data_IF_853267696069
#
_entry.id   IF_853267696069
#
_cell.length_a   1.000
_cell.length_b   1.000
_cell.length_c   1.000
_cell.angle_alpha   90.00
_cell.angle_beta   90.00
_cell.angle_gamma   90.00
#
_symmetry.space_group_name_H-M   'P 1'
#
loop_
_entity.id
_entity.type
_entity.pdbx_description
1 polymer ?
#
# COMPACT_ATOMS: atom_id res chain seq x y z
N UNK A 1 23.17 10.89 -4.27
CA UNK A 1 22.06 10.38 -3.72
C UNK A 1 20.77 10.51 -4.11
N UNK A 2 20.34 11.51 -4.90
CA UNK A 2 18.79 11.07 -5.13
C UNK A 2 18.57 9.16 -6.18
N UNK A 3 19.88 8.58 -6.64
CA UNK A 3 19.36 7.21 -6.81
C UNK A 3 19.38 6.63 -5.74
N UNK A 4 20.18 7.14 -4.86
CA UNK A 4 20.35 5.81 -3.67
C UNK A 4 18.94 6.14 -2.73
N UNK A 5 18.46 7.08 -2.13
CA UNK A 5 17.13 7.60 -1.62
C UNK A 5 16.21 6.52 -2.71
N UNK A 6 15.91 7.20 -3.95
CA UNK A 6 14.78 6.70 -4.81
C UNK A 6 14.79 4.72 -4.67
N UNK A 7 16.36 4.10 -4.80
CA UNK A 7 16.45 2.68 -4.98
C UNK A 7 16.10 2.11 -3.83
N UNK A 8 16.71 2.69 -2.42
CA UNK A 8 16.35 2.21 -1.18
C UNK A 8 14.84 2.29 -0.49
N UNK A 9 14.03 3.20 -1.25
CA UNK A 9 12.99 3.76 -0.75
C UNK A 9 11.84 2.63 -1.70
N UNK A 10 11.98 2.42 -2.95
CA UNK A 10 11.20 1.37 -3.91
C UNK A 10 11.28 0.30 -3.44
N UNK A 11 12.85 -0.64 -3.39
CA UNK A 11 13.25 -1.16 -2.90
C UNK A 11 12.35 -2.21 -1.35
N UNK A 12 12.26 -0.71 -0.05
CA UNK A 12 11.38 -1.18 1.29
C UNK A 12 10.26 -1.13 0.86
N UNK A 13 9.71 -0.46 0.02
CA UNK A 13 8.13 -0.18 -0.24
C UNK A 13 7.53 -1.63 -1.08
N UNK A 14 7.96 -2.15 -2.26
CA UNK A 14 7.69 -3.12 -2.84
C UNK A 14 7.84 -4.36 -1.57
N UNK A 15 9.08 -4.55 -1.16
CA UNK A 15 9.42 -5.85 -0.28
C UNK A 15 8.75 -5.94 1.07
N UNK A 16 7.69 -4.57 1.23
CA UNK A 16 7.13 -4.29 2.44
C UNK A 16 5.68 -4.48 1.83
N UNK A 17 5.44 -4.26 0.59
CA UNK A 17 4.00 -4.44 0.32
C UNK A 17 4.06 -6.19 0.03
N UNK A 18 5.25 -6.54 -0.38
CA UNK A 18 5.07 -7.87 -1.20
C UNK A 18 4.84 -9.04 0.32
N UNK A 19 5.44 -8.48 1.41
CA UNK A 19 5.56 -9.18 2.61
C UNK A 19 3.92 -9.20 3.78
N UNK A 20 3.61 -7.83 3.41
CA UNK A 20 2.51 -8.11 3.84
C UNK A 20 1.47 -8.65 3.49
N UNK A 21 1.12 -8.35 1.90
CA UNK A 21 0.04 -8.97 0.97
C UNK A 21 0.48 -10.50 0.84
N UNK A 22 1.52 -11.08 0.45
CA UNK A 22 1.55 -12.33 0.58
C UNK A 22 2.44 -13.29 1.40
N UNK A 23 2.82 -12.96 2.25
CA UNK A 23 3.10 -13.75 3.87
C UNK A 23 2.50 -13.01 4.64
N UNK A 24 2.77 -12.05 5.41
CA UNK A 24 2.29 -12.26 6.29
C UNK A 24 0.03 -11.81 6.46
N UNK A 25 -0.38 -11.56 5.36
CA UNK A 25 -1.91 -11.70 5.52
C UNK A 25 -2.55 -13.25 5.63
N UNK A 26 -1.72 -13.75 4.77
CA UNK A 26 -2.26 -15.32 4.57
C UNK A 26 -1.86 -16.17 5.72
N UNK A 27 -0.88 -15.65 6.39
CA UNK A 27 -0.64 -16.74 7.61
C UNK A 27 -1.21 -16.30 8.66
N UNK A 28 -2.00 -14.88 9.13
CA UNK A 28 -2.38 -14.60 9.94
C UNK A 28 -3.68 -15.06 9.61
N UNK A 29 -4.66 -15.45 8.65
CA UNK A 29 -5.62 -15.84 8.77
C UNK A 29 -5.59 -17.22 7.90
N UNK A 30 -4.70 -18.47 8.24
CA UNK A 30 -4.76 -19.30 8.51
C UNK A 30 -4.04 -19.80 10.20
N UNK A 31 -3.65 -18.97 10.83
CA UNK A 31 -3.17 -19.30 12.22
C UNK A 31 -4.18 -18.62 13.01
N UNK A 32 -5.02 -17.96 13.02
CA UNK A 32 -5.40 -17.49 14.04
C UNK A 32 -7.20 -17.50 13.52
N UNK A 33 -7.60 -17.38 15.05
CA UNK A 33 -9.03 -17.89 14.81
C UNK A 33 -10.04 -16.85 14.06
N UNK A 34 -10.93 -16.54 13.40
CA UNK A 34 -11.92 -15.68 12.25
C UNK A 34 -11.84 -14.57 13.09
N UNK A 35 -12.39 -14.51 14.39
CA UNK A 35 -13.09 -13.73 15.25
C UNK A 35 -11.94 -12.80 15.58
N UNK A 36 -10.50 -13.27 15.76
CA UNK A 36 -9.16 -12.44 16.33
C UNK A 36 -8.39 -11.89 14.99
N UNK A 37 -8.69 -12.95 13.55
CA UNK A 37 -7.61 -12.28 12.33
C UNK A 37 -7.94 -11.10 12.12
N UNK A 38 -9.34 -10.79 11.65
CA UNK A 38 -9.87 -9.95 11.30
C UNK A 38 -9.70 -8.54 11.46
N UNK A 39 -9.62 -8.51 13.25
CA UNK A 39 -9.55 -7.34 14.00
C UNK A 39 -7.64 -7.04 14.20
N UNK A 40 -7.24 -8.16 13.99
CA UNK A 40 -5.70 -7.84 13.91
C UNK A 40 -5.47 -7.42 12.60
N UNK A 41 -5.68 -7.76 11.41
CA UNK A 41 -5.13 -7.16 10.43
C UNK A 41 -5.46 -5.78 10.26
N UNK A 42 -6.98 -4.80 10.61
CA UNK A 42 -7.31 -4.23 10.88
C UNK A 42 -6.94 -3.10 11.60
N UNK A 43 -5.95 -3.48 12.78
CA UNK A 43 -4.71 -2.64 13.78
C UNK A 43 -3.29 -2.71 12.84
N UNK A 44 -3.43 -3.70 12.20
CA UNK A 44 -2.06 -3.45 11.74
C UNK A 44 -2.12 -2.88 10.34
N UNK A 45 -3.16 -2.20 9.95
CA UNK A 45 -3.26 -1.11 8.94
C UNK A 45 -3.02 0.08 8.22
N UNK A 46 -2.82 0.95 9.84
CA UNK A 46 -2.43 2.54 9.77
C UNK A 46 -1.12 2.44 9.80
N UNK A 47 -0.61 0.90 10.28
CA UNK A 47 1.36 1.30 9.87
C UNK A 47 1.66 0.54 9.12
N UNK A 48 1.02 -0.31 7.80
CA UNK A 48 1.08 -0.50 6.80
C UNK A 48 0.86 0.47 5.91
N UNK A 49 -0.40 1.44 5.82
CA UNK A 49 -0.17 2.68 4.86
C UNK A 49 0.52 3.66 5.31
N UNK A 50 1.20 4.30 6.59
CA UNK A 50 2.37 4.74 7.10
C UNK A 50 3.30 4.68 6.18
N UNK A 51 3.89 3.06 6.52
CA UNK A 51 5.14 2.62 5.78
C UNK A 51 4.52 3.15 4.16
N UNK A 52 3.92 2.52 3.54
CA UNK A 52 3.77 3.03 2.10
C UNK A 52 3.89 4.50 1.79
N UNK A 53 3.16 5.26 2.80
CA UNK A 53 3.53 6.99 2.36
C UNK A 53 4.39 7.47 2.35
N UNK A 54 5.19 6.90 3.46
CA UNK A 54 6.64 7.37 4.05
C UNK A 54 7.80 6.88 2.86
N UNK A 55 7.08 5.48 2.54
CA UNK A 55 8.35 5.02 1.68
C UNK A 55 8.06 5.54 -0.15
N UNK A 56 7.02 5.65 -0.47
CA UNK A 56 6.68 6.05 -1.53
C UNK A 56 6.90 7.87 -1.97
N UNK A 57 6.67 8.36 -0.54
CA UNK A 57 7.06 9.82 -0.83
C UNK A 57 8.69 10.14 -0.60
N UNK A 58 9.74 9.32 -0.09
CA UNK A 58 11.14 9.56 0.10
C UNK A 58 11.50 8.71 -1.49
N UNK A 59 10.68 7.57 -2.47
CA UNK A 59 10.93 7.60 -3.48
C UNK A 59 10.11 8.59 -4.17
N UNK A 60 9.47 9.43 -4.28
CA UNK A 60 9.30 10.79 -5.18
C UNK A 60 10.39 11.49 -5.05
N UNK A 61 10.42 12.05 -3.98
CA UNK A 61 11.91 12.89 -3.27
C UNK A 61 13.06 12.10 -4.22
N UNK A 62 13.27 11.19 -3.75
CA UNK A 62 14.56 10.66 -4.56
C UNK A 62 14.54 11.03 -6.12
N UNK A 63 13.47 10.77 -6.86
CA UNK A 63 13.25 10.42 -8.23
C UNK A 63 13.40 11.94 -8.51
N UNK A 64 13.26 12.63 -7.89
CA UNK A 64 12.95 14.48 -8.57
C UNK A 64 14.58 14.97 -8.27
N UNK A 65 15.37 14.24 -7.33
CA UNK A 65 16.82 14.85 -6.95
C UNK A 65 17.37 14.06 -8.30
N UNK A 66 16.78 12.81 -8.78
CA UNK A 66 17.65 12.43 -10.05
C UNK A 66 17.37 12.78 -11.33
N UNK A 67 16.15 13.95 -11.33
CA UNK A 67 15.82 14.38 -12.79
C UNK A 67 14.92 13.43 -13.61
N UNK A 68 14.48 12.84 -13.11
CA UNK A 68 13.14 11.54 -13.42
C UNK A 68 11.36 12.36 -12.82
N UNK A 69 11.12 13.79 -13.11
CA UNK A 69 9.83 13.99 -12.76
C UNK A 69 8.61 12.93 -12.73
N UNK A 70 8.51 12.11 -14.38
CA UNK A 70 7.65 11.18 -14.54
C UNK A 70 7.52 10.03 -13.08
N UNK A 71 8.44 9.16 -13.22
CA UNK A 71 8.81 8.47 -12.27
C UNK A 71 8.49 8.94 -10.75
N UNK A 72 8.38 10.05 -10.45
CA UNK A 72 8.43 10.94 -9.47
C UNK A 72 6.53 11.23 -9.32
N UNK A 73 5.81 11.35 -10.36
CA UNK A 73 4.74 11.82 -10.46
C UNK A 73 3.90 10.41 -9.74
N UNK A 74 4.42 9.17 -10.45
CA UNK A 74 3.94 7.52 -10.19
C UNK A 74 4.22 7.42 -8.73
N UNK A 75 5.22 8.06 -8.23
CA UNK A 75 5.91 7.36 -7.16
C UNK A 75 4.69 8.43 -5.81
N UNK A 76 4.14 9.83 -6.21
CA UNK A 76 3.29 10.67 -5.47
C UNK A 76 2.04 10.66 -5.81
N UNK A 77 1.66 9.68 -6.70
CA UNK A 77 0.04 8.93 -7.22
C UNK A 77 0.59 7.81 -5.76
N UNK A 78 1.22 7.09 -5.96
CA UNK A 78 0.96 5.91 -4.66
C UNK A 78 0.80 6.40 -3.60
N UNK A 79 1.65 7.49 -2.79
CA UNK A 79 1.05 8.33 -1.76
C UNK A 79 -0.07 8.89 -1.44
N UNK A 80 -0.71 9.83 -2.70
CA UNK A 80 -1.73 10.62 -2.33
C UNK A 80 -3.18 9.19 -2.21
N UNK A 81 -2.92 8.14 -3.06
CA UNK A 81 -3.77 7.31 -3.22
C UNK A 81 -3.75 6.30 -2.04
N UNK A 82 -3.04 6.00 -1.22
CA UNK A 82 -2.78 5.45 -0.16
C UNK A 82 -3.06 6.84 0.91
N UNK A 83 -3.09 7.48 1.15
CA UNK A 83 -3.69 8.63 1.74
C UNK A 83 -4.99 8.62 1.51
N UNK A 84 -5.60 8.38 0.89
CA UNK A 84 -7.29 8.42 0.51
C UNK A 84 -8.04 7.00 0.81
N UNK A 85 -6.93 6.27 0.85
CA UNK A 85 -7.64 4.83 1.35
C UNK A 85 -7.27 4.66 3.26
N UNK A 86 -6.46 5.31 3.66
CA UNK A 86 -6.07 5.16 4.53
C UNK A 86 -7.70 6.51 5.67
N UNK A 87 -7.76 7.66 4.90
CA UNK A 87 -8.56 8.88 5.84
C UNK A 87 -9.55 8.62 5.47
N UNK A 88 -10.25 7.92 3.95
CA UNK A 88 -11.63 8.20 3.52
C UNK A 88 -12.20 6.76 3.21
N UNK A 89 -11.63 5.92 2.10
CA UNK A 89 -11.64 4.43 2.35
C UNK A 89 -11.95 3.25 3.22
N UNK A 90 -11.01 3.39 4.18
CA UNK A 90 -11.13 2.72 5.34
C UNK A 90 -12.21 2.94 6.41
N UNK A 91 -12.23 4.51 6.63
CA UNK A 91 -13.78 4.69 7.42
C UNK A 91 -14.56 4.16 7.14
N UNK A 92 -15.04 4.26 5.58
CA UNK A 92 -15.83 4.50 4.98
C UNK A 92 -16.32 2.99 4.79
N UNK A 93 -15.54 1.70 4.79
CA UNK A 93 -15.82 0.47 4.40
C UNK A 93 -15.96 -0.17 5.88
N UNK A 94 -15.59 -0.03 7.13
CA UNK A 94 -15.90 0.19 8.41
C UNK A 94 -16.97 0.37 8.57
N UNK A 95 -18.05 1.57 8.49
CA UNK A 95 -19.18 1.90 8.37
C UNK A 95 -19.91 1.02 7.78
N UNK A 96 -19.56 1.16 6.37
CA UNK A 96 -20.85 0.03 6.18
C UNK A 96 -20.79 -1.67 6.24
N UNK A 97 -19.68 -2.09 6.80
CA UNK A 97 -19.50 -3.44 7.58
C UNK A 97 -20.22 -3.45 8.87
N UNK A 98 -20.07 -2.30 9.71
CA UNK A 98 -21.23 -2.03 10.85
C UNK A 98 -22.52 -2.07 10.71
N UNK A 99 -22.61 -1.26 9.62
CA UNK A 99 -23.87 -1.57 9.62
C UNK A 99 -24.96 -2.52 8.85
N UNK A 100 -24.38 -3.82 8.83
CA UNK A 100 -24.51 -5.05 8.14
C UNK A 100 -24.72 -5.74 6.83
N UNK A 101 -24.14 -4.60 6.09
CA UNK A 101 -24.16 -4.31 4.54
C UNK A 101 -22.98 -5.33 4.11
N UNK A 102 -22.95 -5.92 4.12
CA UNK A 102 -21.90 -7.32 3.54
C UNK A 102 -21.60 -7.32 2.38
N UNK A 103 -22.53 -7.02 1.41
CA UNK A 103 -22.18 -7.12 -0.36
C UNK A 103 -21.80 -5.56 -0.45
N UNK A 104 -21.89 -4.79 -0.11
CA UNK A 104 -21.27 -3.41 -0.70
C UNK A 104 -19.58 -3.52 0.14
N UNK A 105 -19.84 -4.05 1.62
CA UNK A 105 -18.68 -3.85 1.97
C UNK A 105 -17.73 -5.13 1.18
N UNK A 106 -17.97 -6.46 0.87
CA UNK A 106 -17.45 -7.15 -0.12
C UNK A 106 -17.01 -6.23 -1.22
N UNK A 107 -17.57 -5.96 -2.25
CA UNK A 107 -17.49 -4.73 -3.47
C UNK A 107 -16.26 -4.21 -3.19
N UNK A 108 -16.81 -3.11 -1.99
CA UNK A 108 -15.69 -2.07 -1.99
C UNK A 108 -14.44 -2.39 -1.32
N UNK A 109 -14.02 -3.65 -0.32
CA UNK A 109 -13.42 -4.32 -0.21
C UNK A 109 -12.09 -4.87 -1.13
N UNK A 110 -12.67 -5.47 -2.00
CA UNK A 110 -12.04 -6.00 -3.45
C UNK A 110 -11.72 -4.69 -3.90
N UNK A 111 -12.27 -3.31 -4.05
CA UNK A 111 -11.83 -2.64 -4.98
C UNK A 111 -10.33 -2.13 -3.94
N UNK A 112 -10.50 -2.14 -2.79
CA UNK A 112 -9.29 -1.58 -2.29
C UNK A 112 -7.85 -2.27 -2.09
N UNK A 113 -8.23 -4.17 -2.30
CA UNK A 113 -7.25 -5.19 -2.77
C UNK A 113 -6.69 -4.63 -4.59
N UNK A 114 -7.47 -4.64 -5.21
CA UNK A 114 -7.52 -3.75 -6.40
C UNK A 114 -6.35 -2.85 -6.61
N UNK A 115 -6.89 -1.97 -5.58
CA UNK A 115 -6.03 -0.56 -5.92
C UNK A 115 -4.71 -0.57 -5.43
N UNK A 116 -4.77 -1.77 -4.47
CA UNK A 116 -3.26 -1.89 -3.54
C UNK A 116 -2.46 -2.73 -4.61
N UNK A 117 -3.05 -3.87 -5.37
CA UNK A 117 -1.93 -4.51 -6.41
C UNK A 117 -1.56 -3.39 -7.69
N UNK A 118 -2.58 -2.67 -8.02
CA UNK A 118 -1.89 -1.40 -9.15
C UNK A 118 -0.76 -0.64 -8.58
N UNK A 119 -0.95 -0.14 -7.52
CA UNK A 119 0.59 0.49 -6.73
C UNK A 119 1.12 -0.40 -6.64
N UNK A 120 0.96 -2.19 -6.14
CA UNK A 120 2.52 -2.88 -6.27
C UNK A 120 2.85 -2.61 -7.64
N UNK A 121 1.87 -3.56 -8.64
CA UNK A 121 2.94 -3.08 -10.13
C UNK A 121 3.87 -1.73 -10.27
N UNK A 122 3.06 -0.59 -9.94
CA UNK A 122 3.32 0.49 -10.36
C UNK A 122 4.74 0.78 -9.47
N UNK A 123 4.75 0.44 -8.46
CA UNK A 123 6.51 0.31 -7.52
C UNK A 123 6.95 -0.89 -8.28
N UNK A 124 7.03 -2.08 -8.50
CA UNK A 124 7.64 -2.61 -9.08
C UNK A 124 8.25 -2.03 -10.77
N UNK A 125 7.39 -1.89 -11.30
CA UNK A 125 7.67 -1.06 -12.69
C UNK A 125 9.00 0.14 -12.79
N UNK A 126 8.51 1.04 -11.46
CA UNK A 126 9.62 1.97 -10.97
C UNK A 126 10.55 0.98 -10.75
N UNK A 127 10.65 0.51 -10.20
CA UNK A 127 11.84 -0.12 -9.29
C UNK A 127 12.77 -0.80 -9.98
N UNK A 128 12.19 -1.59 -11.28
CA UNK A 128 12.68 -2.64 -11.89
C UNK A 128 13.25 -1.20 -13.50
N UNK A 129 12.93 -0.30 -13.70
CA UNK A 129 13.10 1.15 -14.48
C UNK A 129 14.28 1.38 -14.09
N UNK A 130 14.71 1.40 -12.69
CA UNK A 130 15.89 2.19 -11.76
C UNK A 130 17.25 1.24 -12.10
N UNK A 131 16.90 -0.21 -12.64
CA UNK A 131 17.56 -0.85 -12.46
C UNK A 131 18.36 -1.33 -13.83
N UNK A 132 17.61 -0.98 -14.57
CA UNK A 132 18.42 -0.41 -16.45
C UNK A 132 18.38 0.63 -16.67
#
# INVERSE_FOLDING_TARGET
MGSFIAVMALAALFGGMLFFGGVMTPLVFSKLPPDVAGPFIRAAFPRYYLFIIVTSALAAIGLLIRGNPWYALLAVIVTGVTLWLWLEWMPHLNAVRDAGNQVDFQRGHRLSVWVNAVQFVIVFVLLAGLAV
#
